data_IF_558496288942
#
_entry.id   IF_558496288942
#
_cell.length_a   1.000
_cell.length_b   1.000
_cell.length_c   1.000
_cell.angle_alpha   90.00
_cell.angle_beta   90.00
_cell.angle_gamma   90.00
#
_symmetry.space_group_name_H-M   'P 1'
#
loop_
_entity.id
_entity.type
_entity.pdbx_description
1 polymer ?
#
# COMPACT_ATOMS: atom_id res chain seq x y z
N UNK A 1 6.47 4.55 -17.12
CA UNK A 1 6.60 2.97 -16.98
C UNK A 1 6.06 3.17 -15.54
N UNK A 2 5.51 1.88 -15.16
CA UNK A 2 4.40 1.69 -14.25
C UNK A 2 5.66 1.17 -13.12
N UNK A 3 6.02 1.50 -11.72
CA UNK A 3 6.43 0.73 -10.65
C UNK A 3 5.67 0.28 -9.88
N UNK A 4 6.22 -0.92 -8.78
CA UNK A 4 5.22 -1.42 -8.23
C UNK A 4 6.72 -1.48 -6.82
N UNK A 5 5.71 -1.31 -5.50
CA UNK A 5 6.24 -1.31 -4.55
C UNK A 5 5.63 -2.05 -3.52
N UNK A 6 6.44 -3.21 -3.14
CA UNK A 6 5.74 -3.64 -2.26
C UNK A 6 5.60 -3.58 -0.67
N UNK A 7 4.92 -3.65 0.09
CA UNK A 7 4.54 -3.25 1.57
C UNK A 7 3.86 -4.46 2.59
N UNK A 8 4.42 -4.61 3.60
CA UNK A 8 3.88 -5.80 4.93
C UNK A 8 3.06 -5.03 5.82
N UNK A 9 3.24 -3.30 5.75
CA UNK A 9 2.18 -3.01 7.08
C UNK A 9 2.69 -1.37 6.54
N UNK A 10 1.62 -0.71 7.29
CA UNK A 10 1.44 0.39 7.05
C UNK A 10 3.09 1.85 7.59
N UNK A 11 3.33 2.55 6.30
CA UNK A 11 4.52 3.31 6.71
C UNK A 11 4.60 4.23 6.06
N UNK A 12 3.65 5.92 6.86
CA UNK A 12 3.50 6.37 5.42
C UNK A 12 4.51 7.16 5.09
N UNK A 13 6.28 7.21 5.98
CA UNK A 13 7.11 7.13 5.44
C UNK A 13 7.73 6.96 4.21
N UNK A 14 7.23 5.32 4.20
CA UNK A 14 7.88 4.63 2.46
C UNK A 14 6.95 4.91 1.61
N UNK A 15 5.55 5.20 2.08
CA UNK A 15 4.35 5.67 1.06
C UNK A 15 4.86 7.16 -0.11
N UNK A 16 4.88 7.88 0.85
CA UNK A 16 5.39 9.46 0.54
C UNK A 16 6.87 9.63 -0.44
N UNK A 17 7.31 8.42 -0.13
CA UNK A 17 8.83 8.57 -1.03
C UNK A 17 9.01 8.20 -2.13
N UNK A 18 7.29 7.77 -2.41
CA UNK A 18 7.20 6.81 -4.16
C UNK A 18 6.03 7.94 -4.97
N UNK A 19 6.61 7.80 -6.19
CA UNK A 19 6.08 9.47 -7.36
C UNK A 19 4.49 8.39 -7.75
N UNK A 20 3.78 8.87 -8.30
CA UNK A 20 2.36 8.87 -8.86
C UNK A 20 2.58 7.65 -9.39
N UNK A 21 3.41 7.21 -10.09
CA UNK A 21 3.62 6.01 -11.15
C UNK A 21 3.36 4.62 -10.51
N UNK A 22 4.40 4.87 -8.94
CA UNK A 22 4.29 3.77 -8.23
C UNK A 22 2.93 3.07 -7.90
N UNK A 23 2.77 1.88 -7.93
CA UNK A 23 1.54 1.07 -7.36
C UNK A 23 1.82 0.49 -6.01
N UNK A 24 1.50 0.63 -4.65
CA UNK A 24 1.62 0.22 -3.59
C UNK A 24 0.84 -1.36 -3.52
N UNK A 25 1.27 -2.20 -3.55
CA UNK A 25 1.15 -3.40 -2.93
C UNK A 25 1.15 -3.99 -1.93
N UNK A 26 0.35 -4.23 -1.32
CA UNK A 26 -0.01 -4.44 0.23
C UNK A 26 -0.02 -6.39 0.34
N UNK A 27 1.68 -6.86 0.74
CA UNK A 27 1.18 -8.55 1.20
C UNK A 27 1.48 -8.98 2.41
N UNK A 28 0.48 -9.70 2.68
CA UNK A 28 0.44 -10.34 4.08
C UNK A 28 0.57 -11.64 4.40
N UNK A 29 1.88 -11.71 4.44
CA UNK A 29 2.02 -13.44 4.30
C UNK A 29 1.99 -13.62 5.78
N UNK A 30 2.16 -12.99 6.60
CA UNK A 30 2.49 -13.80 7.77
C UNK A 30 1.31 -13.74 8.79
N UNK A 31 0.11 -13.07 8.22
CA UNK A 31 -1.25 -13.00 9.54
C UNK A 31 -2.12 -13.97 8.55
N UNK A 32 -2.42 -15.20 9.13
CA UNK A 32 -4.22 -15.64 8.65
C UNK A 32 -5.01 -14.94 8.60
N UNK A 33 -5.05 -13.73 9.56
CA UNK A 33 -6.55 -12.86 9.33
C UNK A 33 -6.02 -11.42 8.77
N UNK A 34 -6.71 -11.43 7.73
CA UNK A 34 -6.82 -9.68 6.62
C UNK A 34 -7.02 -9.06 7.85
N UNK A 35 -5.84 -7.92 8.40
CA UNK A 35 -6.18 -6.94 9.18
C UNK A 35 -6.64 -5.50 8.29
N UNK A 36 -8.41 -5.84 7.98
CA UNK A 36 -9.41 -5.14 7.15
C UNK A 36 -8.94 -3.53 7.38
N UNK A 37 -8.86 -3.18 8.93
CA UNK A 37 -8.62 -1.74 9.35
C UNK A 37 -7.41 -1.08 8.74
N UNK A 38 -5.97 -1.77 8.91
CA UNK A 38 -4.57 -1.58 8.57
C UNK A 38 -4.88 -1.59 6.61
N UNK A 39 -5.87 -2.38 5.75
CA UNK A 39 -5.80 -2.46 4.25
C UNK A 39 -6.55 -1.03 3.77
N UNK A 40 -7.24 -0.92 4.35
CA UNK A 40 -8.38 0.23 4.66
C UNK A 40 -7.39 1.47 4.80
N UNK A 41 -6.81 1.28 5.82
CA UNK A 41 -6.14 2.89 6.32
C UNK A 41 -5.03 2.82 5.07
N UNK A 42 -4.57 2.24 4.40
CA UNK A 42 -3.33 2.32 3.57
C UNK A 42 -4.35 2.58 2.37
N UNK A 43 -5.33 2.09 2.13
CA UNK A 43 -6.23 2.30 0.69
C UNK A 43 -6.88 3.73 0.62
N UNK A 44 -6.81 4.44 1.89
CA UNK A 44 -7.21 5.70 1.67
C UNK A 44 -6.15 6.71 1.74
N UNK A 45 -5.20 6.18 2.10
CA UNK A 45 -3.59 6.92 2.49
C UNK A 45 -3.47 7.39 0.66
N UNK A 46 -3.59 5.89 0.38
CA UNK A 46 -3.31 6.37 -1.44
C UNK A 46 -3.76 6.67 -2.01
N UNK A 47 -4.82 6.46 -1.50
CA UNK A 47 -6.23 7.29 -2.13
C UNK A 47 -5.82 9.03 -2.79
N UNK A 48 -5.74 8.96 -0.99
CA UNK A 48 -5.47 10.79 -0.97
C UNK A 48 -4.39 11.61 -1.82
N UNK A 49 -2.93 9.94 -1.98
CA UNK A 49 -1.97 10.61 -2.45
C UNK A 49 -2.07 10.18 -4.17
N UNK A 50 -3.23 9.47 -4.59
CA UNK A 50 -3.17 9.61 -5.86
C UNK A 50 -2.52 8.55 -6.37
N UNK A 51 -1.79 7.52 -5.33
CA UNK A 51 -0.86 6.37 -5.58
C UNK A 51 -2.37 5.33 -6.17
N UNK A 52 -2.04 3.81 -6.81
CA UNK A 52 -2.38 3.08 -6.89
C UNK A 52 -2.28 1.81 -5.84
N UNK A 53 -3.22 1.64 -5.50
CA UNK A 53 -3.41 0.75 -4.19
C UNK A 53 -3.94 -1.07 -4.51
N UNK A 54 -3.12 -1.98 -4.14
CA UNK A 54 -3.03 -3.58 -4.78
C UNK A 54 -3.22 -4.16 -3.85
N UNK A 55 -3.92 -5.82 -3.69
CA UNK A 55 -3.62 -6.53 -2.53
C UNK A 55 -3.10 -7.63 -3.17
N UNK A 56 -2.16 -8.21 -2.45
CA UNK A 56 -1.67 -9.56 -3.16
C UNK A 56 -1.95 -11.14 -2.13
#
# INVERSE_FOLDING_TARGET
MEKYYFINKFNTNNIDKQDRQTAIIFRNYSSKKINEDLIIKIKNYCKKKTLKFYLS
#
